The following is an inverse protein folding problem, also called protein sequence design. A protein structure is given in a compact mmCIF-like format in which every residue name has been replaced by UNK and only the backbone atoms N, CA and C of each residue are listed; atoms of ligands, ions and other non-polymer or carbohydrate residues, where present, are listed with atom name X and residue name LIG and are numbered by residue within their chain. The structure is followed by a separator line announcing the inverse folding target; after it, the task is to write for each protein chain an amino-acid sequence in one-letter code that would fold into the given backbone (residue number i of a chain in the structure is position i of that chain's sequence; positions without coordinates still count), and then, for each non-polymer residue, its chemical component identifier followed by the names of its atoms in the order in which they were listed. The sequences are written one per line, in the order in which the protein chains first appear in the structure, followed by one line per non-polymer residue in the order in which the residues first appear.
data_IF_283384900934
#
_entry.id   IF_283384900934
#
_cell.length_a   1.000
_cell.length_b   1.000
_cell.length_c   1.000
_cell.angle_alpha   90.00
_cell.angle_beta   90.00
_cell.angle_gamma   90.00
#
_symmetry.space_group_name_H-M   'P 1'
#
loop_
_entity.id
_entity.type
_entity.pdbx_description
1 polymer ?
#
# COMPACT_ATOMS: atom_id res chain seq x y z
N UNK A 1 -14.74 -34.39 -17.27
CA UNK A 1 -13.93 -34.48 -16.03
C UNK A 1 -12.88 -33.73 -15.96
N UNK A 2 -12.57 -33.10 -16.48
CA UNK A 2 -11.14 -32.47 -16.78
C UNK A 2 -11.25 -31.02 -16.17
N UNK A 3 -12.07 -30.03 -16.42
CA UNK A 3 -12.57 -28.90 -16.14
C UNK A 3 -12.10 -28.59 -14.72
N UNK A 4 -12.82 -29.45 -14.00
CA UNK A 4 -12.36 -29.20 -12.50
C UNK A 4 -10.48 -28.60 -11.89
N UNK A 5 -9.74 -29.82 -12.75
CA UNK A 5 -8.11 -29.31 -12.37
C UNK A 5 -7.82 -28.57 -13.01
N UNK A 6 -7.82 -28.05 -14.21
CA UNK A 6 -7.52 -26.51 -14.64
C UNK A 6 -7.67 -25.65 -14.26
N UNK A 7 -9.42 -25.19 -13.66
CA UNK A 7 -10.02 -24.18 -12.71
C UNK A 7 -9.01 -24.05 -11.43
N UNK A 8 -8.76 -25.21 -10.77
CA UNK A 8 -7.94 -24.86 -9.59
C UNK A 8 -6.61 -24.48 -9.64
N UNK A 9 -5.94 -24.74 -11.05
CA UNK A 9 -5.05 -24.17 -11.37
C UNK A 9 -5.13 -23.21 -11.64
N UNK A 10 -5.82 -23.12 -12.49
CA UNK A 10 -6.16 -20.95 -12.73
C UNK A 10 -6.17 -20.81 -11.71
N UNK A 11 -6.88 -21.23 -10.40
CA UNK A 11 -7.31 -20.06 -8.99
C UNK A 11 -6.17 -19.67 -8.16
N UNK A 12 -5.13 -20.90 -8.30
CA UNK A 12 -3.97 -20.83 -7.66
C UNK A 12 -2.44 -19.98 -8.23
N UNK A 13 -2.42 -19.86 -9.62
CA UNK A 13 -2.31 -18.92 -10.43
C UNK A 13 -2.42 -17.63 -10.04
N UNK A 14 -3.65 -17.37 -10.09
CA UNK A 14 -3.82 -15.87 -10.20
C UNK A 14 -3.63 -15.41 -8.35
N UNK A 15 -3.79 -16.47 -7.58
CA UNK A 15 -3.63 -16.34 -5.93
C UNK A 15 -2.31 -15.62 -5.88
N UNK A 16 -1.13 -16.91 -6.73
CA UNK A 16 0.51 -16.26 -6.43
C UNK A 16 0.92 -15.38 -6.95
N UNK A 17 -0.15 -15.02 -8.47
CA UNK A 17 0.17 -13.34 -9.33
C UNK A 17 0.15 -12.57 -8.22
N UNK A 18 -1.35 -12.08 -7.33
CA UNK A 18 -1.59 -11.47 -6.55
C UNK A 18 -1.01 -11.53 -5.43
N UNK A 19 -0.36 -12.21 -4.40
CA UNK A 19 0.73 -12.43 -3.89
C UNK A 19 2.21 -11.50 -4.12
N UNK A 20 2.71 -11.97 -5.47
CA UNK A 20 3.88 -11.03 -6.01
C UNK A 20 3.25 -9.78 -5.86
N UNK A 21 2.01 -9.53 -6.38
CA UNK A 21 2.10 -8.08 -6.80
C UNK A 21 1.78 -7.15 -5.52
N UNK A 22 1.51 -8.04 -4.15
CA UNK A 22 1.39 -7.13 -2.93
C UNK A 22 2.42 -7.06 -2.54
N UNK A 23 3.86 -7.78 -2.75
CA UNK A 23 4.95 -7.61 -1.89
C UNK A 23 6.01 -6.53 -3.08
N UNK A 24 5.65 -6.59 -4.21
CA UNK A 24 6.08 -5.33 -5.43
C UNK A 24 5.86 -4.03 -4.32
N UNK A 25 4.55 -4.06 -4.43
CA UNK A 25 3.48 -2.81 -3.88
C UNK A 25 4.68 -2.63 -2.44
N UNK A 26 4.80 -3.29 -1.93
CA UNK A 26 5.28 -2.88 -0.58
C UNK A 26 7.32 -2.77 -0.62
N UNK A 27 7.53 -3.29 -1.68
CA UNK A 27 9.15 -2.75 -1.90
C UNK A 27 8.92 -1.45 -2.66
N UNK A 28 7.91 -1.14 -3.83
CA UNK A 28 7.84 0.19 -4.24
C UNK A 28 7.51 1.56 -2.81
N UNK A 29 6.23 1.16 -2.26
CA UNK A 29 6.41 2.15 -1.12
C UNK A 29 7.71 2.65 0.03
N UNK A 30 8.40 1.88 -0.02
CA UNK A 30 9.33 1.85 0.58
C UNK A 30 10.88 2.52 -0.13
N UNK A 31 10.68 2.30 -0.91
CA UNK A 31 12.12 2.81 -1.58
C UNK A 31 11.63 4.31 -2.70
N UNK A 32 9.99 4.61 -2.21
CA UNK A 32 9.77 6.23 -2.69
C UNK A 32 9.82 7.23 -1.89
N UNK A 33 10.45 8.21 -2.36
CA UNK A 33 11.08 9.50 -1.17
C UNK A 33 10.02 9.92 -0.18
N UNK A 34 10.34 10.13 0.96
CA UNK A 34 9.51 10.26 1.97
C UNK A 34 8.18 11.43 2.31
N UNK A 35 9.83 12.72 1.36
CA UNK A 35 8.64 14.12 1.09
C UNK A 35 8.00 14.35 -0.06
N UNK A 36 7.51 12.95 -1.16
CA UNK A 36 6.92 12.84 -2.36
C UNK A 36 5.51 12.12 -1.92
N UNK A 37 4.47 12.90 -1.58
CA UNK A 37 3.34 11.96 -1.19
C UNK A 37 2.45 11.32 -2.76
N UNK A 38 2.63 12.16 -3.62
CA UNK A 38 2.42 11.26 -5.05
C UNK A 38 3.08 10.26 -5.47
N UNK A 39 4.47 9.98 -5.13
CA UNK A 39 5.14 9.30 -5.00
C UNK A 39 4.56 7.53 -4.60
N UNK A 40 4.58 7.74 -3.40
CA UNK A 40 3.93 6.79 -2.59
C UNK A 40 2.50 6.32 -3.09
N UNK A 41 1.63 7.16 -3.60
CA UNK A 41 0.58 7.17 -4.42
C UNK A 41 0.69 6.15 -5.64
N UNK A 42 1.15 6.55 -6.37
CA UNK A 42 2.00 5.75 -7.82
C UNK A 42 0.57 7.25 -8.68
N UNK A 43 0.48 8.09 -8.27
CA UNK A 43 0.00 9.83 -9.18
C UNK A 43 0.45 10.28 -9.57
N UNK A 44 0.14 10.79 -10.74
CA UNK A 44 0.65 12.48 -11.02
C UNK A 44 0.44 13.58 -10.07
N UNK A 45 1.23 14.41 -9.85
CA UNK A 45 1.17 15.50 -9.19
C UNK A 45 -0.21 16.62 -9.10
N UNK A 46 -0.99 16.50 -10.56
CA UNK A 46 -2.08 17.24 -11.02
C UNK A 46 -3.02 16.26 -10.85
N UNK A 47 -2.90 14.97 -9.96
CA UNK A 47 -4.24 14.05 -9.94
C UNK A 47 -5.12 14.79 -8.95
N UNK A 48 -6.97 14.56 -8.60
CA UNK A 48 -7.67 15.11 -7.85
C UNK A 48 -7.25 14.99 -6.48
N UNK A 49 -8.15 15.45 -5.71
CA UNK A 49 -8.00 14.93 -4.16
C UNK A 49 -8.92 13.62 -4.01
N UNK A 50 -9.78 13.58 -4.54
CA UNK A 50 -10.66 12.33 -5.01
C UNK A 50 -10.03 11.00 -4.94
N UNK A 51 -9.07 11.08 -6.53
CA UNK A 51 -8.17 10.31 -6.88
C UNK A 51 -7.05 9.54 -5.67
N UNK A 52 -6.69 10.50 -5.17
CA UNK A 52 -5.86 10.45 -3.88
C UNK A 52 -6.39 9.52 -3.23
N UNK A 53 -7.34 9.94 -2.77
CA UNK A 53 -8.27 9.29 -1.54
C UNK A 53 -8.71 7.77 -2.22
N UNK A 54 -9.12 7.65 -3.76
CA UNK A 54 -9.61 6.26 -3.59
C UNK A 54 -7.99 5.31 -3.84
N UNK A 55 -6.97 6.15 -4.06
CA UNK A 55 -5.38 5.25 -4.25
C UNK A 55 -5.02 5.34 -3.04
N UNK A 56 -5.20 5.75 -1.87
CA UNK A 56 -4.85 5.55 -0.77
C UNK A 56 -5.70 4.57 -0.03
N UNK A 57 -6.93 4.51 0.01
CA UNK A 57 -7.87 3.30 0.55
C UNK A 57 -7.09 1.93 -0.18
N UNK A 58 -7.05 2.07 -1.87
CA UNK A 58 -6.91 0.83 -3.14
C UNK A 58 -5.49 0.62 -1.91
N UNK A 59 -4.53 1.54 -2.12
CA UNK A 59 -2.88 0.84 -1.32
C UNK A 59 -3.11 0.38 -0.10
N UNK A 60 -3.81 0.92 0.55
CA UNK A 60 -3.45 0.06 2.24
C UNK A 60 -4.57 -0.68 2.42
N UNK A 61 -5.56 -1.25 1.71
CA UNK A 61 -6.18 -2.42 1.37
C UNK A 61 -5.27 -4.11 1.19
N UNK A 62 -4.15 -3.70 -0.06
CA UNK A 62 -3.20 -4.23 -1.09
C UNK A 62 -2.10 -4.25 0.54
N UNK A 63 -1.17 -3.40 0.74
CA UNK A 63 -0.29 -3.66 1.77
C UNK A 63 -0.77 -3.88 2.95
N UNK A 64 -1.85 -4.30 4.03
CA UNK A 64 -2.08 -4.58 4.92
C UNK A 64 -2.04 -5.86 5.29
N UNK A 65 -0.73 -5.36 6.61
CA UNK A 65 -0.38 -6.76 6.99
C UNK A 65 -1.13 -7.80 7.08
N UNK A 66 -2.31 -7.87 7.59
CA UNK A 66 -3.50 -8.82 7.95
C UNK A 66 -3.56 -9.50 6.20
N UNK A 67 -3.24 -9.15 5.31
CA UNK A 67 -3.25 -9.27 3.72
C UNK A 67 -2.11 -9.92 3.02
N UNK A 68 -1.05 -8.83 3.42
CA UNK A 68 0.19 -8.97 3.28
C UNK A 68 1.09 -10.12 4.04
N UNK A 69 1.95 -10.73 3.98
CA UNK A 69 2.52 -12.02 4.19
C UNK A 69 4.00 -11.44 4.23
N UNK A 70 4.28 -9.82 3.39
CA UNK A 70 5.93 -9.42 3.56
C UNK A 70 5.84 -9.05 4.76
N UNK A 71 7.49 -9.40 4.82
CA UNK A 71 7.91 -9.07 6.26
C UNK A 71 7.62 -7.42 6.66
N UNK A 72 8.02 -6.64 5.58
CA UNK A 72 8.20 -5.30 5.80
C UNK A 72 6.50 -5.03 5.35
N UNK A 73 5.56 -5.51 5.46
CA UNK A 73 4.18 -5.20 5.21
C UNK A 73 3.58 -4.00 5.54
N UNK A 74 4.22 -4.08 7.41
CA UNK A 74 3.63 -2.92 8.15
C UNK A 74 4.33 -1.63 8.07
N UNK A 75 5.82 -1.88 7.89
CA UNK A 75 6.57 -0.40 7.81
C UNK A 75 5.94 0.06 6.39
N UNK A 76 5.71 -0.45 5.40
CA UNK A 76 5.17 0.19 4.08
C UNK A 76 3.98 0.61 4.75
N UNK A 77 2.68 -0.01 5.25
CA UNK A 77 1.47 0.49 5.99
C UNK A 77 1.55 1.82 6.85
N UNK A 78 2.68 1.97 7.21
CA UNK A 78 3.06 2.89 8.56
C UNK A 78 3.23 4.14 7.40
N UNK A 79 4.54 4.51 6.63
CA UNK A 79 4.93 5.24 5.70
C UNK A 79 4.11 5.93 4.58
N UNK A 80 2.96 4.60 4.06
CA UNK A 80 1.74 5.36 3.28
C UNK A 80 0.58 5.68 4.58
N UNK A 81 0.63 5.64 5.53
CA UNK A 81 -0.02 6.21 6.84
C UNK A 81 0.28 7.59 7.00
N UNK A 82 1.65 7.87 6.87
CA UNK A 82 1.84 9.07 7.00
C UNK A 82 1.33 10.53 6.21
N UNK A 83 0.65 9.91 4.72
CA UNK A 83 -0.12 10.80 4.07
C UNK A 83 -1.61 11.51 4.11
N UNK A 84 -1.91 10.39 5.14
CA UNK A 84 -3.54 10.28 5.40
C UNK A 84 -3.71 12.08 5.58
N UNK A 85 -2.99 12.65 6.16
CA UNK A 85 -3.36 14.38 6.95
C UNK A 85 -3.43 15.09 5.87
N UNK A 86 -2.54 14.78 4.72
CA UNK A 86 -2.91 15.99 3.48
C UNK A 86 -3.72 15.62 2.71
N UNK A 87 -5.26 14.47 2.78
CA UNK A 87 -6.19 14.60 2.10
C UNK A 87 -7.52 14.22 3.09
N UNK A 88 -7.00 14.32 4.38
CA UNK A 88 -8.08 13.99 4.92
C UNK A 88 -8.67 14.92 6.13
N UNK A 89 -8.03 15.87 5.43
CA UNK A 89 -8.24 17.34 6.56
C UNK A 89 -8.28 17.21 7.73
N UNK A 90 -7.23 16.92 8.60
CA UNK A 90 -7.77 16.57 9.98
C UNK A 90 -6.54 17.37 10.52
N UNK A 91 -7.08 18.86 11.66
CA UNK A 91 -5.72 19.85 12.27
C UNK A 91 -5.26 18.37 13.23
N UNK A 92 -4.15 18.72 13.38
CA UNK A 92 -3.50 17.59 14.17
C UNK A 92 -2.53 16.68 13.89
N UNK A 93 -1.06 17.25 13.60
CA UNK A 93 -0.38 16.37 13.40
C UNK A 93 0.69 16.78 13.91
N UNK A 94 0.77 16.41 15.56
CA UNK A 94 1.24 16.40 16.20
C UNK A 94 1.40 15.10 17.34
N UNK A 95 2.17 13.85 16.52
CA UNK A 95 2.18 12.61 17.30
C UNK A 95 2.74 11.65 16.09
N UNK A 96 4.09 11.69 15.76
CA UNK A 96 5.08 10.14 15.28
C UNK A 96 6.08 10.76 15.07
N UNK A 97 6.88 11.75 15.34
CA UNK A 97 7.93 12.07 15.24
C UNK A 97 8.98 12.07 16.58
N UNK A 98 8.95 11.25 17.39
CA UNK A 98 9.85 10.59 18.20
C UNK A 98 9.48 9.43 18.85
N UNK A 99 9.94 8.23 18.60
CA UNK A 99 10.73 7.36 19.16
C UNK A 99 12.28 7.02 18.17
N UNK A 100 12.47 7.62 18.07
CA UNK A 100 14.61 7.05 18.03
C UNK A 100 14.98 7.91 19.25
N UNK A 101 15.22 7.31 20.17
CA UNK A 101 15.67 7.36 21.45
C UNK A 101 16.71 6.30 21.59
N UNK A 102 17.67 6.34 21.44
CA UNK A 102 19.30 5.53 21.65
C UNK A 102 18.97 3.89 22.62
#
# INVERSE_FOLDING_TARGET
MGDTEDDLLLKNFFAEVSEVERENEVLRILSCFKLNAFEYLNLPFHSSPDDVKKQYRKLSLMVHPDKCKHPQAKEAFGDLGLIRPYYEGRKGFAAFAQTSDT
#
